data_IF_707899072212
#
_entry.id   IF_707899072212
#
_cell.length_a   1.000
_cell.length_b   1.000
_cell.length_c   1.000
_cell.angle_alpha   90.00
_cell.angle_beta   90.00
_cell.angle_gamma   90.00
#
_symmetry.space_group_name_H-M   'P 1'
#
loop_
_entity.id
_entity.type
_entity.pdbx_description
1 polymer ?
#
# COMPACT_ATOMS: atom_id res chain seq x y z
N UNK A 1 -12.04 -13.48 -15.69
CA UNK A 1 -12.51 -13.89 -14.17
C UNK A 1 -13.62 -13.59 -14.34
N UNK A 2 -15.32 -14.29 -13.71
CA UNK A 2 -16.37 -13.44 -13.81
C UNK A 2 -16.42 -13.38 -12.74
N UNK A 3 -16.78 -11.88 -11.75
CA UNK A 3 -16.75 -11.33 -10.95
C UNK A 3 -18.30 -11.54 -10.07
N UNK A 4 -18.28 -12.49 -8.40
CA UNK A 4 -19.39 -12.86 -7.95
C UNK A 4 -19.34 -12.01 -7.07
N UNK A 5 -20.69 -11.50 -7.11
CA UNK A 5 -20.84 -10.12 -6.47
C UNK A 5 -22.38 -10.00 -5.54
N UNK A 6 -22.02 -10.52 -4.38
CA UNK A 6 -23.28 -10.50 -2.97
C UNK A 6 -24.45 -9.80 -3.29
N UNK A 7 -25.59 -9.69 -3.39
CA UNK A 7 -26.89 -9.25 -3.99
C UNK A 7 -27.04 -8.12 -3.00
N UNK A 8 -26.67 -7.87 -1.40
CA UNK A 8 -26.92 -6.62 -0.95
C UNK A 8 -25.71 -5.63 -1.02
N UNK A 9 -24.47 -5.95 -1.33
CA UNK A 9 -23.60 -5.23 -1.73
C UNK A 9 -24.01 -4.39 -3.50
N UNK A 10 -24.30 -5.58 -4.52
CA UNK A 10 -24.68 -4.93 -5.49
C UNK A 10 -26.04 -3.66 -5.25
N UNK A 11 -26.86 -4.08 -4.36
CA UNK A 11 -27.98 -2.96 -4.48
C UNK A 11 -27.46 -1.65 -3.51
N UNK A 12 -27.04 -1.75 -2.87
CA UNK A 12 -26.23 -0.83 -1.67
C UNK A 12 -25.25 -0.40 -3.10
N UNK A 13 -24.40 -0.47 -3.59
CA UNK A 13 -23.59 0.53 -4.82
C UNK A 13 -24.19 1.26 -5.38
N UNK A 14 -25.51 -0.03 -6.20
CA UNK A 14 -26.03 0.53 -7.41
C UNK A 14 -27.39 1.70 -7.07
N UNK A 15 -27.50 1.39 -5.44
CA UNK A 15 -29.02 1.78 -5.48
C UNK A 15 -28.86 3.20 -3.98
N UNK A 16 -27.65 3.37 -3.56
CA UNK A 16 -27.16 4.33 -2.51
C UNK A 16 -25.82 4.99 -2.66
N UNK A 17 -24.50 4.02 -3.03
CA UNK A 17 -23.49 4.59 -3.17
C UNK A 17 -22.94 5.44 -4.28
N UNK A 18 -23.80 5.31 -5.92
CA UNK A 18 -24.00 5.52 -7.37
C UNK A 18 -24.77 6.92 -7.10
N UNK A 19 -26.11 7.06 -6.03
CA UNK A 19 -26.81 8.15 -6.60
C UNK A 19 -25.83 9.20 -6.52
N UNK A 20 -26.92 10.31 -7.18
CA UNK A 20 -26.20 11.87 -7.43
C UNK A 20 -24.82 11.64 -8.18
N UNK A 21 -24.25 10.45 -8.38
CA UNK A 21 -23.04 10.48 -9.30
C UNK A 21 -23.18 10.24 -10.79
N UNK A 22 -22.35 10.93 -11.98
CA UNK A 22 -22.16 10.67 -13.11
C UNK A 22 -21.64 9.29 -13.52
N UNK A 23 -22.01 8.14 -12.60
CA UNK A 23 -21.27 6.92 -12.53
C UNK A 23 -22.36 6.03 -12.47
N UNK A 24 -22.33 4.70 -13.98
CA UNK A 24 -23.65 3.94 -14.14
C UNK A 24 -23.05 3.00 -13.18
N UNK A 25 -23.82 2.03 -12.58
CA UNK A 25 -23.16 0.62 -12.46
C UNK A 25 -22.68 -0.38 -13.04
N UNK A 26 -22.58 -0.49 -14.30
CA UNK A 26 -21.97 -0.61 -15.38
C UNK A 26 -20.83 -0.82 -15.08
N UNK A 27 -20.61 0.67 -15.72
CA UNK A 27 -19.58 1.25 -15.94
C UNK A 27 -18.61 0.93 -14.13
N UNK A 28 -19.14 1.11 -12.87
CA UNK A 28 -18.30 1.11 -11.60
C UNK A 28 -18.07 -0.46 -11.91
N UNK A 29 -18.69 -1.79 -12.09
CA UNK A 29 -18.38 -2.62 -11.69
C UNK A 29 -17.81 -3.38 -12.63
N UNK A 30 -17.89 -2.89 -14.17
CA UNK A 30 -16.48 -3.58 -15.27
C UNK A 30 -15.42 -3.01 -14.89
N UNK A 31 -15.25 -1.62 -14.78
CA UNK A 31 -13.70 -1.21 -13.73
C UNK A 31 -13.33 -1.85 -12.54
N UNK A 32 -13.71 -1.86 -11.25
CA UNK A 32 -13.58 -3.08 -10.18
C UNK A 32 -13.20 -4.23 -11.19
N UNK A 33 -13.89 -4.97 -11.54
CA UNK A 33 -13.48 -6.13 -12.22
C UNK A 33 -12.41 -6.28 -13.35
N UNK A 34 -12.05 -4.96 -13.73
CA UNK A 34 -10.75 -4.84 -14.50
C UNK A 34 -9.48 -4.52 -13.49
N UNK A 35 -9.55 -3.61 -12.32
CA UNK A 35 -9.00 -3.78 -11.43
C UNK A 35 -8.39 -4.79 -10.80
N UNK A 36 -9.66 -5.90 -10.02
CA UNK A 36 -9.22 -7.14 -9.73
C UNK A 36 -8.39 -7.82 -10.69
N UNK A 37 -8.98 -8.27 -12.11
CA UNK A 37 -8.09 -8.88 -12.85
C UNK A 37 -6.68 -9.09 -13.36
N UNK A 38 -6.31 -7.22 -13.41
CA UNK A 38 -4.99 -6.92 -13.43
C UNK A 38 -4.31 -6.77 -11.89
N UNK A 39 -4.50 -6.29 -10.94
CA UNK A 39 -3.72 -6.45 -9.55
C UNK A 39 -3.54 -7.80 -8.54
N UNK A 40 -5.03 -8.87 -8.67
CA UNK A 40 -4.91 -9.80 -8.29
C UNK A 40 -3.61 -10.72 -8.38
N UNK A 41 -3.56 -11.06 -10.11
CA UNK A 41 -1.93 -11.64 -9.89
C UNK A 41 -0.93 -11.04 -9.68
N UNK A 42 -0.52 -9.81 -9.51
CA UNK A 42 0.35 -9.23 -9.49
C UNK A 42 1.01 -8.88 -7.67
N UNK A 43 0.18 -8.99 -7.16
CA UNK A 43 -0.69 -9.13 -5.96
C UNK A 43 0.00 -10.21 -5.10
N UNK A 44 -0.32 -11.37 -6.20
CA UNK A 44 -0.12 -12.69 -5.96
C UNK A 44 1.38 -13.15 -6.44
N UNK A 45 2.11 -12.82 -7.19
CA UNK A 45 3.39 -12.58 -7.43
C UNK A 45 4.30 -11.90 -6.27
N UNK A 46 3.72 -10.73 -6.32
CA UNK A 46 4.90 -9.97 -4.57
C UNK A 46 4.60 -11.23 -3.54
N UNK A 47 3.60 -11.66 -3.14
CA UNK A 47 3.84 -12.52 -2.21
C UNK A 47 4.45 -13.40 -1.98
N UNK A 48 4.37 -13.91 -3.21
CA UNK A 48 5.58 -15.23 -3.88
C UNK A 48 6.83 -14.63 -3.55
N UNK A 49 7.53 -13.59 -4.12
CA UNK A 49 8.76 -12.84 -4.18
C UNK A 49 8.84 -12.78 -3.08
N UNK A 50 7.77 -12.45 -1.73
CA UNK A 50 8.39 -11.86 -0.17
C UNK A 50 8.51 -13.37 0.73
N UNK A 51 7.76 -14.39 0.24
CA UNK A 51 7.69 -15.32 0.78
C UNK A 51 9.11 -16.19 0.33
N UNK A 52 9.60 -16.17 -0.83
CA UNK A 52 11.30 -16.62 -1.54
C UNK A 52 11.70 -15.80 -0.56
N UNK A 53 12.34 -14.46 -0.35
CA UNK A 53 13.01 -13.66 0.36
C UNK A 53 13.07 -13.97 1.47
N UNK A 54 12.09 -14.38 2.44
CA UNK A 54 12.23 -14.37 3.71
C UNK A 54 12.88 -16.12 3.68
N UNK A 55 12.42 -16.83 3.06
CA UNK A 55 12.99 -18.48 2.84
C UNK A 55 14.58 -18.44 3.21
N UNK A 56 14.70 -17.64 1.70
CA UNK A 56 16.62 -17.32 2.17
C UNK A 56 17.20 -16.38 2.90
N UNK A 57 16.58 -15.93 3.27
CA UNK A 57 17.11 -14.69 4.81
C UNK A 57 17.18 -15.74 5.80
N UNK A 58 16.38 -16.38 5.74
CA UNK A 58 15.81 -17.88 6.96
C UNK A 58 16.98 -18.92 7.10
N UNK A 59 17.53 -19.49 5.88
CA UNK A 59 18.34 -20.35 5.47
C UNK A 59 19.78 -19.99 5.28
N UNK A 60 19.94 -18.69 5.32
CA UNK A 60 21.01 -18.08 5.80
C UNK A 60 21.36 -17.95 7.25
N UNK A 61 20.55 -17.56 8.07
CA UNK A 61 20.47 -17.31 9.15
C UNK A 61 20.72 -18.88 9.79
N UNK A 62 20.40 -19.99 9.78
CA UNK A 62 20.39 -21.35 9.80
C UNK A 62 21.76 -21.71 9.77
N UNK A 63 22.07 -21.41 8.44
CA UNK A 63 23.33 -22.04 7.98
C UNK A 63 24.39 -21.42 8.48
N UNK A 64 24.33 -20.69 9.53
CA UNK A 64 25.46 -19.84 10.12
C UNK A 64 25.00 -19.15 11.20
N UNK A 65 24.47 -20.43 12.39
CA UNK A 65 23.58 -20.42 13.43
C UNK A 65 25.13 -20.04 14.73
N UNK A 66 25.95 -20.88 14.35
CA UNK A 66 27.21 -21.46 15.53
C UNK A 66 28.13 -20.38 14.49
N UNK A 67 28.36 -19.76 13.52
CA UNK A 67 29.11 -19.34 12.91
C UNK A 67 29.49 -17.55 14.22
N UNK A 68 30.36 -16.59 13.94
CA UNK A 68 30.43 -15.17 14.23
C UNK A 68 29.51 -14.16 13.19
N UNK A 69 28.68 -13.55 13.39
CA UNK A 69 27.99 -12.76 12.54
C UNK A 69 28.80 -11.39 11.60
N UNK A 70 29.31 -11.58 10.51
CA UNK A 70 29.66 -10.45 9.69
C UNK A 70 28.99 -9.78 8.74
N UNK A 71 28.48 -8.81 9.69
CA UNK A 71 27.86 -7.42 9.33
C UNK A 71 27.92 -7.50 7.35
N UNK A 72 29.10 -7.40 7.00
CA UNK A 72 29.25 -7.20 5.70
C UNK A 72 29.20 -8.37 4.80
N UNK A 73 29.40 -9.39 5.38
CA UNK A 73 28.72 -10.68 4.35
C UNK A 73 27.19 -10.68 4.57
N UNK A 74 26.52 -10.38 4.98
CA UNK A 74 25.07 -10.27 5.27
C UNK A 74 24.39 -9.52 4.23
N UNK A 75 25.29 -7.93 4.71
CA UNK A 75 24.71 -6.89 3.35
C UNK A 75 25.00 -7.22 2.36
N UNK A 76 26.01 -8.00 1.68
CA UNK A 76 26.10 -8.34 1.04
C UNK A 76 25.20 -9.43 -0.22
N UNK A 77 24.95 -10.33 0.48
CA UNK A 77 23.99 -11.22 0.46
C UNK A 77 22.85 -10.50 0.42
N UNK A 78 22.18 -9.71 1.09
CA UNK A 78 20.77 -9.09 1.44
C UNK A 78 20.77 -8.18 0.09
N UNK A 79 21.66 -7.95 -0.41
CA UNK A 79 21.65 -7.25 -1.95
C UNK A 79 21.64 -8.14 -3.29
N UNK A 80 22.38 -9.22 -3.56
CA UNK A 80 22.60 -10.51 -3.82
C UNK A 80 20.96 -11.15 -4.10
N UNK A 81 20.13 -11.45 -2.65
CA UNK A 81 19.20 -11.63 -2.93
C UNK A 81 18.37 -11.08 -3.49
N UNK A 82 18.43 -9.41 -3.35
CA UNK A 82 17.39 -8.03 -3.96
C UNK A 82 16.58 -7.53 -2.78
N UNK A 83 17.11 -8.03 -1.63
CA UNK A 83 16.22 -7.40 -0.84
C UNK A 83 16.34 -6.06 -0.59
N UNK A 84 17.96 -5.88 -0.86
CA UNK A 84 18.70 -4.55 -0.54
C UNK A 84 18.63 -3.84 -1.64
N UNK A 85 17.67 -2.88 -2.45
CA UNK A 85 17.72 -2.40 -3.78
C UNK A 85 19.15 -1.24 -3.53
N UNK A 86 19.98 -1.09 -4.84
CA UNK A 86 20.56 -0.08 -4.89
C UNK A 86 19.86 1.68 -4.65
N UNK A 87 20.36 2.85 -4.74
CA UNK A 87 20.08 3.99 -4.72
C UNK A 87 20.43 4.29 -5.89
N UNK A 88 18.66 4.55 -6.19
CA UNK A 88 18.40 5.26 -7.49
C UNK A 88 18.85 6.87 -7.49
N UNK A 89 19.44 7.41 -6.85
CA UNK A 89 20.52 8.63 -6.95
C UNK A 89 19.21 9.72 -6.61
N UNK A 90 19.19 10.87 -6.34
CA UNK A 90 18.47 11.69 -5.99
C UNK A 90 17.28 12.22 -6.92
N UNK A 91 15.92 12.20 -6.54
CA UNK A 91 14.96 12.56 -7.35
C UNK A 91 13.91 13.98 -6.64
N UNK A 92 13.16 14.08 -7.65
CA UNK A 92 12.69 15.35 -7.44
C UNK A 92 11.09 15.06 -7.49
N UNK A 93 10.20 15.53 -6.19
CA UNK A 93 8.40 15.06 -6.68
C UNK A 93 8.09 16.62 -7.16
N UNK A 94 7.57 16.06 -8.32
CA UNK A 94 6.51 17.54 -8.92
C UNK A 94 5.16 17.09 -8.67
N UNK A 95 4.17 18.12 -8.33
CA UNK A 95 3.04 17.87 -7.72
C UNK A 95 2.62 19.36 -8.75
N UNK A 96 1.67 19.36 -8.94
CA UNK A 96 0.28 20.29 -9.60
C UNK A 96 -1.02 20.34 -8.93
N UNK A 97 -1.20 21.45 -8.67
CA UNK A 97 -2.79 21.75 -8.36
C UNK A 97 -2.95 21.31 -6.68
N UNK A 98 -2.29 21.48 -5.66
CA UNK A 98 -1.83 21.39 -4.64
C UNK A 98 -2.39 22.63 -3.98
N UNK A 99 -3.19 22.66 -2.88
CA UNK A 99 -3.27 23.45 -1.97
C UNK A 99 -2.14 24.12 -1.26
N UNK A 100 -2.34 25.47 -1.02
CA UNK A 100 -0.97 26.11 -0.47
C UNK A 100 -0.45 25.49 0.64
N UNK A 101 -1.82 25.37 1.63
CA UNK A 101 -1.57 24.95 2.83
C UNK A 101 -1.19 23.45 3.08
N UNK A 102 -1.04 22.24 2.09
CA UNK A 102 -0.87 20.94 2.24
C UNK A 102 0.81 20.89 1.74
N UNK A 103 1.01 22.55 0.99
CA UNK A 103 2.58 22.23 -0.24
C UNK A 103 3.25 22.66 0.67
N UNK A 104 3.11 23.38 1.55
CA UNK A 104 4.20 24.74 2.32
C UNK A 104 3.91 23.97 3.91
N UNK A 105 2.81 23.73 4.69
CA UNK A 105 2.74 23.55 5.81
C UNK A 105 3.07 21.76 5.83
N UNK A 106 4.44 21.41 7.04
CA UNK A 106 4.45 20.26 7.12
C UNK A 106 3.52 19.83 8.36
N UNK A 107 2.46 19.14 8.43
CA UNK A 107 1.86 18.72 8.86
C UNK A 107 2.07 17.15 9.68
N UNK A 108 1.36 16.34 10.39
CA UNK A 108 1.64 15.04 11.53
C UNK A 108 1.56 13.99 10.35
N UNK A 109 2.74 13.43 9.92
CA UNK A 109 1.88 11.86 9.40
C UNK A 109 1.76 11.22 10.42
N UNK A 110 0.44 11.18 10.31
CA UNK A 110 -0.23 9.60 10.88
C UNK A 110 -0.84 8.40 10.40
N UNK A 111 -0.58 7.13 10.13
CA UNK A 111 -1.34 6.38 10.19
C UNK A 111 -2.36 5.46 11.17
N UNK A 112 -3.28 5.43 10.81
CA UNK A 112 -4.51 4.96 11.96
C UNK A 112 -5.39 3.76 11.45
N UNK A 113 -6.16 3.39 12.23
CA UNK A 113 -7.11 2.27 11.29
C UNK A 113 -8.11 3.27 11.38
N UNK A 114 -8.52 3.59 9.99
CA UNK A 114 -10.09 4.57 10.25
C UNK A 114 -11.33 3.97 10.13
N UNK A 115 -11.67 2.49 10.43
CA UNK A 115 -12.59 1.94 11.04
C UNK A 115 -12.72 2.28 12.59
N UNK A 116 -11.70 2.68 13.06
CA UNK A 116 -11.92 2.94 15.05
C UNK A 116 -12.14 4.46 14.39
N UNK A 117 -13.74 5.14 14.99
CA UNK A 117 -13.60 6.42 14.81
C UNK A 117 -12.83 6.80 16.30
N UNK A 118 -12.52 6.53 17.08
CA UNK A 118 -11.82 7.48 18.09
C UNK A 118 -10.15 7.45 17.73
N UNK A 119 -9.82 6.93 16.94
CA UNK A 119 -8.34 7.07 16.54
C UNK A 119 -8.23 7.96 15.44
N UNK A 120 -9.66 7.93 14.23
CA UNK A 120 -9.39 8.39 13.19
C UNK A 120 -10.27 9.90 13.30
N UNK A 121 -10.91 10.48 14.87
CA UNK A 121 -10.91 12.02 14.99
C UNK A 121 -10.01 12.30 15.96
N UNK A 122 -9.21 11.66 16.24
CA UNK A 122 -8.15 12.03 17.14
C UNK A 122 -7.03 12.33 15.70
N UNK A 123 -6.83 11.78 15.01
CA UNK A 123 -5.88 12.12 13.48
C UNK A 123 -6.39 13.27 12.92
N UNK A 124 -7.07 13.18 12.85
CA UNK A 124 -8.42 14.52 12.45
C UNK A 124 -7.89 15.51 13.08
N UNK A 125 -8.25 16.10 14.51
CA UNK A 125 -8.05 16.89 15.31
C UNK A 125 -5.96 17.17 15.12
N UNK A 126 -5.26 16.07 15.23
CA UNK A 126 -3.90 16.30 15.15
C UNK A 126 -3.18 17.34 13.79
N UNK A 127 -4.19 16.73 12.85
CA UNK A 127 -3.97 17.60 11.54
C UNK A 127 -4.88 19.21 11.14
N UNK A 128 -5.78 19.26 11.81
CA UNK A 128 -6.55 20.21 12.30
C UNK A 128 -5.70 21.36 13.20
N UNK A 129 -5.10 21.26 14.06
CA UNK A 129 -4.02 21.65 14.76
C UNK A 129 -2.57 22.27 14.16
N UNK A 130 -2.36 21.41 13.14
CA UNK A 130 -1.16 21.80 12.30
C UNK A 130 -1.62 22.60 11.25
N UNK A 131 -2.90 22.84 10.86
CA UNK A 131 -2.88 23.84 9.71
C UNK A 131 -3.05 25.32 10.22
N UNK A 132 -3.17 25.51 11.72
CA UNK A 132 -3.52 26.65 12.37
C UNK A 132 -2.42 27.01 13.00
#
# INVERSE_FOLDING_TARGET
MKLEISQDLHSFVSNELLDGLDITPEYFWSSFEKILSEFSPRNEELLNKRNLIQSQIDQWHISRKDKNHDHLEYKNFLKQIGYILEDQGDFTISTSNVDPEIKTIAGPQLVVPVMNARFALNATNARWGSLY
#
